data_IF_692400762782
#
_entry.id   IF_692400762782
#
_cell.length_a   1.000
_cell.length_b   1.000
_cell.length_c   1.000
_cell.angle_alpha   90.00
_cell.angle_beta   90.00
_cell.angle_gamma   90.00
#
_symmetry.space_group_name_H-M   'P 1'
#
loop_
_entity.id
_entity.type
_entity.pdbx_description
1 polymer ?
#
# COMPACT_ATOMS: atom_id res chain seq x y z
N UNK A 1 -8.70 5.41 -36.82
CA UNK A 1 -9.58 7.14 -36.37
C UNK A 1 -8.28 7.40 -35.54
N UNK A 2 -7.58 8.55 -35.95
CA UNK A 2 -6.27 8.88 -35.10
C UNK A 2 -8.03 9.65 -34.07
N UNK A 3 -7.23 9.33 -32.58
CA UNK A 3 -8.11 9.71 -31.44
C UNK A 3 -7.75 11.39 -31.33
N UNK A 4 -9.03 12.61 -31.48
CA UNK A 4 -8.46 13.62 -30.95
C UNK A 4 -7.80 13.59 -29.88
N UNK A 5 -6.56 14.08 -29.20
CA UNK A 5 -5.73 14.03 -28.44
C UNK A 5 -6.48 15.57 -28.00
N UNK A 6 -7.20 15.01 -26.91
CA UNK A 6 -7.89 16.31 -25.48
C UNK A 6 -6.69 16.58 -25.21
N UNK A 7 -6.19 17.49 -25.17
CA UNK A 7 -5.37 18.45 -24.43
C UNK A 7 -6.09 18.81 -23.44
N UNK A 8 -5.86 19.17 -22.45
CA UNK A 8 -7.04 19.91 -21.32
C UNK A 8 -6.59 21.11 -21.65
N UNK A 9 -7.57 22.07 -21.25
CA UNK A 9 -7.97 23.73 -21.40
C UNK A 9 -6.95 24.29 -20.76
N UNK A 10 -7.03 23.60 -19.18
CA UNK A 10 -6.13 24.00 -18.24
C UNK A 10 -4.92 22.88 -17.76
N UNK A 11 -4.10 22.81 -17.21
CA UNK A 11 -3.56 22.04 -16.46
C UNK A 11 -4.01 20.76 -15.18
N UNK A 12 -4.30 19.80 -15.83
CA UNK A 12 -4.74 19.14 -14.76
C UNK A 12 -4.21 18.60 -13.43
N UNK A 13 -4.77 19.10 -11.93
CA UNK A 13 -4.18 19.33 -10.87
C UNK A 13 -3.70 18.08 -10.05
N UNK A 14 -2.70 17.38 -10.30
CA UNK A 14 -2.79 15.98 -9.58
C UNK A 14 -2.20 16.27 -8.19
N UNK A 15 -3.13 16.04 -7.23
CA UNK A 15 -2.71 15.85 -5.81
C UNK A 15 -1.71 14.44 -5.35
N UNK A 16 -0.64 15.13 -4.72
CA UNK A 16 0.05 14.06 -3.70
C UNK A 16 0.84 14.54 -2.53
N UNK A 17 1.03 13.62 -1.65
CA UNK A 17 1.77 13.90 -0.48
C UNK A 17 3.64 14.76 -0.87
N UNK A 18 4.34 15.24 0.14
CA UNK A 18 5.86 16.52 -0.15
C UNK A 18 6.38 15.25 -0.17
N UNK A 19 6.36 13.72 0.26
CA UNK A 19 7.43 12.91 0.76
C UNK A 19 8.27 12.80 -0.77
N UNK A 20 9.55 12.03 -0.63
CA UNK A 20 10.30 11.93 -1.87
C UNK A 20 9.69 10.79 -2.71
N UNK A 21 9.35 9.89 -1.94
CA UNK A 21 8.14 8.53 -2.89
C UNK A 21 7.14 8.86 -3.42
N UNK A 22 6.69 9.85 -2.63
CA UNK A 22 4.95 10.29 -3.04
C UNK A 22 4.91 10.93 -4.80
N UNK A 23 6.22 11.83 -4.77
CA UNK A 23 6.55 12.88 -5.70
C UNK A 23 7.12 12.13 -6.64
N UNK A 24 7.91 10.87 -6.42
CA UNK A 24 8.18 9.89 -7.24
C UNK A 24 6.89 9.28 -8.06
N UNK A 25 6.02 8.93 -7.27
CA UNK A 25 4.84 7.85 -7.46
C UNK A 25 3.68 9.16 -8.72
N UNK A 26 3.62 10.74 -8.15
CA UNK A 26 3.25 11.63 -8.54
C UNK A 26 4.02 11.67 -10.36
N UNK A 27 5.08 11.86 -10.65
CA UNK A 27 5.97 12.03 -11.69
C UNK A 27 5.50 10.51 -12.53
N UNK A 28 5.56 9.60 -12.06
CA UNK A 28 5.24 8.47 -13.15
C UNK A 28 3.71 8.11 -13.27
N UNK A 29 2.91 8.77 -12.56
CA UNK A 29 0.98 9.30 -12.69
C UNK A 29 1.02 9.82 -14.30
N UNK A 30 1.56 11.40 -14.01
CA UNK A 30 2.16 12.58 -14.99
C UNK A 30 3.25 11.56 -16.22
N UNK A 31 3.72 11.09 -16.34
CA UNK A 31 4.57 10.24 -17.47
C UNK A 31 3.53 9.47 -17.94
N UNK A 32 3.00 8.76 -17.68
CA UNK A 32 1.61 7.65 -17.96
C UNK A 32 0.95 8.79 -18.93
N UNK A 33 0.01 9.52 -17.90
CA UNK A 33 -1.30 10.05 -18.52
C UNK A 33 -0.29 10.95 -19.60
N UNK A 34 0.76 11.64 -20.19
CA UNK A 34 1.20 12.55 -20.52
C UNK A 34 1.60 11.49 -22.01
N UNK A 35 2.33 10.64 -22.07
CA UNK A 35 2.77 9.42 -22.70
C UNK A 35 1.78 8.95 -23.47
N UNK A 36 1.06 8.58 -22.73
CA UNK A 36 -0.64 7.84 -23.39
C UNK A 36 -1.68 8.58 -24.21
N UNK A 37 -1.34 10.04 -23.61
CA UNK A 37 -2.85 11.21 -24.28
C UNK A 37 -1.46 11.65 -25.47
N UNK A 38 -0.47 11.60 -25.44
CA UNK A 38 0.22 12.18 -26.49
C UNK A 38 0.56 14.24 -25.87
N UNK A 39 0.30 14.62 -24.54
CA UNK A 39 0.65 15.57 -24.12
C UNK A 39 1.94 16.45 -23.58
N UNK A 40 2.01 17.60 -23.38
CA UNK A 40 3.67 17.74 -23.17
C UNK A 40 3.13 18.07 -21.44
N UNK A 41 4.87 18.34 -20.65
CA UNK A 41 4.72 17.68 -18.83
C UNK A 41 4.01 19.02 -18.71
N UNK A 42 3.92 20.10 -18.93
CA UNK A 42 2.94 21.25 -18.49
C UNK A 42 1.17 21.34 -18.50
N UNK A 43 0.92 19.97 -19.22
CA UNK A 43 -0.42 19.75 -18.76
C UNK A 43 -1.18 18.93 -17.68
N UNK A 44 0.09 18.56 -16.93
CA UNK A 44 -0.06 17.98 -15.30
C UNK A 44 0.40 19.08 -14.18
N UNK A 45 -0.14 19.65 -13.79
CA UNK A 45 0.20 20.46 -12.72
C UNK A 45 0.57 20.02 -11.47
N UNK A 46 1.92 19.22 -10.17
CA UNK A 46 1.79 19.00 -9.57
C UNK A 46 1.51 20.01 -8.08
N UNK A 47 0.68 19.17 -7.24
CA UNK A 47 0.05 20.30 -6.27
C UNK A 47 0.35 18.92 -5.03
N UNK A 48 0.68 19.49 -4.27
CA UNK A 48 1.69 18.93 -2.61
C UNK A 48 0.35 19.21 -1.97
N UNK A 49 -0.39 18.33 -1.06
CA UNK A 49 -0.60 18.49 0.10
C UNK A 49 -0.33 18.06 1.43
N UNK A 50 -0.22 18.69 2.10
CA UNK A 50 0.64 18.28 3.54
C UNK A 50 -0.52 17.67 3.94
N UNK A 51 -0.60 16.23 4.72
CA UNK A 51 -0.95 15.69 5.61
C UNK A 51 -0.54 15.72 6.61
N UNK A 52 -1.34 15.22 7.89
CA UNK A 52 -0.94 15.34 9.23
C UNK A 52 -0.35 14.01 9.81
N UNK A 53 -0.79 13.01 8.53
CA UNK A 53 0.67 11.80 9.16
C UNK A 53 2.05 12.41 8.59
N UNK A 54 2.31 13.45 8.35
CA UNK A 54 3.69 14.13 7.97
C UNK A 54 4.39 14.87 8.90
N UNK A 55 3.29 15.62 9.70
CA UNK A 55 3.46 16.09 10.84
C UNK A 55 3.86 15.38 12.40
N UNK A 56 2.92 14.20 11.94
CA UNK A 56 2.87 13.54 13.54
C UNK A 56 3.89 12.23 13.44
N UNK A 57 5.24 12.26 14.09
CA UNK A 57 6.14 11.02 13.93
C UNK A 57 6.60 10.81 15.50
N UNK A 58 6.05 11.07 16.81
CA UNK A 58 6.04 10.69 17.39
C UNK A 58 5.45 9.66 18.76
N UNK A 59 4.20 8.87 17.80
CA UNK A 59 3.61 7.81 18.07
C UNK A 59 3.23 7.07 17.03
N UNK A 60 2.38 5.64 17.29
CA UNK A 60 2.24 5.16 16.39
C UNK A 60 0.95 5.23 15.11
N UNK A 61 0.46 4.95 14.11
CA UNK A 61 -0.23 5.38 13.63
C UNK A 61 -1.56 4.46 13.52
N UNK A 62 -1.37 3.51 14.73
CA UNK A 62 -2.90 2.94 15.20
C UNK A 62 -3.91 4.44 15.94
N UNK A 63 -2.83 4.89 17.03
CA UNK A 63 -3.28 5.35 18.01
C UNK A 63 -3.62 6.99 17.55
N UNK A 64 -3.67 7.59 16.13
CA UNK A 64 -3.65 8.71 15.78
C UNK A 64 -4.73 9.16 15.16
N UNK A 65 -5.41 8.00 14.13
CA UNK A 65 -6.28 8.50 13.27
C UNK A 65 -6.36 6.83 11.86
N UNK A 66 -5.16 6.21 11.95
CA UNK A 66 -4.70 5.34 10.99
C UNK A 66 -4.68 5.57 10.13
N UNK A 67 -5.17 4.97 9.07
CA UNK A 67 -4.67 5.81 7.65
C UNK A 67 -5.34 6.61 7.04
N UNK A 68 -6.26 6.91 7.33
CA UNK A 68 -7.27 8.56 7.50
C UNK A 68 -6.03 9.18 7.42
N UNK A 69 -5.02 9.02 8.00
CA UNK A 69 -3.94 10.13 8.32
C UNK A 69 -2.76 10.29 7.07
N UNK A 70 -2.95 9.89 6.17
CA UNK A 70 -2.54 9.78 4.95
C UNK A 70 -3.58 10.28 3.49
N UNK A 71 -4.50 10.37 3.54
CA UNK A 71 -5.76 10.26 2.44
C UNK A 71 -6.58 11.91 3.03
N UNK A 72 -7.16 11.96 4.17
CA UNK A 72 -7.91 12.93 4.79
C UNK A 72 -7.50 14.61 3.83
N UNK A 73 -6.61 14.87 4.10
CA UNK A 73 -6.08 16.19 3.53
C UNK A 73 -5.94 15.83 1.65
N UNK A 74 -6.12 14.68 1.21
CA UNK A 74 -5.92 14.53 -0.37
C UNK A 74 -7.74 14.57 -0.57
N UNK A 75 -8.26 13.49 -0.10
CA UNK A 75 -9.56 13.70 0.11
C UNK A 75 -10.47 14.86 -0.26
N UNK A 76 -10.30 15.91 1.00
CA UNK A 76 -10.32 17.54 1.19
C UNK A 76 -10.51 18.18 -0.28
N UNK A 77 -8.66 18.28 -0.46
CA UNK A 77 -8.93 18.93 -1.69
C UNK A 77 -8.94 18.33 -2.85
N UNK A 78 -9.55 16.99 -3.41
CA UNK A 78 -10.42 16.58 -4.41
C UNK A 78 -11.67 17.18 -4.36
N UNK A 79 -12.33 16.81 -2.85
CA UNK A 79 -13.66 17.44 -3.16
C UNK A 79 -13.84 19.05 -3.15
N UNK A 80 -13.04 19.91 -2.60
CA UNK A 80 -13.49 21.32 -2.47
C UNK A 80 -12.65 21.32 -3.83
N UNK A 81 -12.36 20.50 -5.12
CA UNK A 81 -11.96 20.98 -6.41
C UNK A 81 -10.26 21.26 -6.60
N UNK A 82 -9.77 21.80 -5.45
CA UNK A 82 -8.29 21.92 -5.43
C UNK A 82 -7.50 21.25 -6.06
N UNK A 83 -7.34 19.86 -6.20
CA UNK A 83 -7.13 18.62 -7.19
C UNK A 83 -7.92 18.09 -8.20
N UNK A 84 -7.68 17.61 -8.81
CA UNK A 84 -9.10 17.01 -9.96
C UNK A 84 -8.70 15.54 -9.73
N UNK A 85 -7.34 14.93 -9.52
CA UNK A 85 -7.24 13.57 -9.08
C UNK A 85 -5.83 13.44 -8.40
N UNK A 86 -5.79 12.44 -7.40
CA UNK A 86 -4.98 12.20 -6.34
C UNK A 86 -4.21 11.35 -6.30
N UNK A 87 -3.06 10.84 -6.37
CA UNK A 87 -1.79 9.67 -6.45
C UNK A 87 -1.56 9.06 -4.65
N UNK A 88 -2.13 8.11 -4.97
CA UNK A 88 -1.24 7.07 -3.20
C UNK A 88 -0.65 5.73 -3.43
N UNK A 89 0.32 5.22 -2.83
CA UNK A 89 0.64 3.96 -2.22
C UNK A 89 -0.46 3.70 -2.22
N UNK A 90 -0.84 2.77 -2.87
CA UNK A 90 -2.52 2.01 -2.05
C UNK A 90 -2.33 1.16 -0.80
N UNK A 91 -1.48 0.59 -0.31
CA UNK A 91 -1.56 0.22 0.88
C UNK A 91 -2.04 1.14 2.07
N UNK A 92 -1.73 2.39 1.54
CA UNK A 92 -1.80 3.20 2.31
C UNK A 92 -3.63 3.86 2.52
N UNK A 93 -4.00 3.75 1.23
CA UNK A 93 -5.40 3.92 1.06
C UNK A 93 -6.33 3.13 2.34
N UNK A 94 -7.22 3.75 2.62
CA UNK A 94 -7.92 2.72 3.44
C UNK A 94 -9.28 1.92 2.35
N UNK A 95 -9.55 0.73 3.50
CA UNK A 95 -10.58 -0.27 3.01
C UNK A 95 -11.84 0.50 2.18
N UNK A 96 -12.95 1.30 3.34
CA UNK A 96 -13.77 1.85 2.93
C UNK A 96 -13.12 3.51 2.65
N UNK A 97 -13.76 3.93 1.38
CA UNK A 97 -13.74 5.08 1.45
C UNK A 97 -15.08 5.97 0.99
N UNK A 98 -15.03 7.20 1.22
CA UNK A 98 -16.18 8.10 1.22
C UNK A 98 -16.92 7.79 -0.21
N UNK A 99 -18.30 8.10 -0.85
CA UNK A 99 -18.90 7.41 -1.56
C UNK A 99 -18.33 8.87 -2.96
N UNK A 100 -18.29 9.71 -2.81
CA UNK A 100 -18.19 10.89 -3.38
C UNK A 100 -16.80 10.49 -4.10
N UNK A 101 -15.70 9.46 -3.41
CA UNK A 101 -14.16 9.33 -3.95
C UNK A 101 -14.47 7.80 -4.44
N UNK A 102 -13.63 7.60 -5.57
CA UNK A 102 -13.34 6.28 -6.03
C UNK A 102 -12.07 6.12 -6.35
N UNK A 103 -11.14 4.51 -6.65
CA UNK A 103 -9.91 4.50 -7.08
C UNK A 103 -10.26 4.51 -8.72
N UNK A 104 -10.22 5.49 -9.52
CA UNK A 104 -10.18 5.37 -11.07
C UNK A 104 -9.14 4.69 -11.13
N UNK A 105 -8.26 4.54 -11.54
CA UNK A 105 -7.12 3.97 -12.09
C UNK A 105 -6.12 2.96 -11.07
N UNK A 106 -4.97 1.85 -11.05
CA UNK A 106 -4.08 1.58 -11.39
C UNK A 106 -2.40 1.98 -12.04
N UNK A 107 -1.77 2.62 -11.98
CA UNK A 107 -0.70 1.73 -12.64
C UNK A 107 0.33 -0.11 -12.55
N UNK A 108 0.80 0.27 -13.49
CA UNK A 108 1.47 -1.22 -12.92
C UNK A 108 2.06 -1.47 -12.17
N UNK A 109 1.52 -2.69 -11.26
CA UNK A 109 2.30 -3.12 -9.74
C UNK A 109 4.01 -3.05 -9.96
N UNK A 110 4.58 -2.44 -9.11
CA UNK A 110 5.91 -2.83 -8.94
C UNK A 110 6.06 -4.28 -8.10
N UNK A 111 7.13 -4.77 -7.75
CA UNK A 111 7.73 -5.86 -6.65
C UNK A 111 6.69 -5.36 -5.44
N UNK A 112 5.83 -6.44 -5.25
CA UNK A 112 5.30 -6.56 -3.98
C UNK A 112 5.89 -6.53 -2.24
N UNK A 113 7.12 -7.42 -2.66
CA UNK A 113 8.09 -8.20 -1.61
C UNK A 113 8.82 -7.12 -0.69
N UNK A 114 8.74 -7.47 0.67
CA UNK A 114 9.85 -6.79 1.19
C UNK A 114 11.13 -7.27 1.18
N UNK A 115 11.96 -5.91 1.77
CA UNK A 115 13.50 -6.33 1.63
C UNK A 115 13.68 -6.08 3.41
N UNK A 116 14.27 -7.35 3.80
CA UNK A 116 15.24 -6.83 4.86
C UNK A 116 16.56 -5.88 4.88
N UNK A 117 16.36 -5.01 5.48
CA UNK A 117 17.53 -3.73 5.55
C UNK A 117 18.69 -4.05 6.54
N UNK A 118 20.22 -4.04 6.85
CA UNK A 118 20.55 -3.91 7.69
C UNK A 118 21.39 -5.86 8.19
N UNK A 119 20.83 -6.67 7.48
CA UNK A 119 21.40 -7.99 7.39
C UNK A 119 21.04 -8.73 5.99
N UNK A 120 21.44 -9.91 5.62
CA UNK A 120 21.28 -10.54 4.50
C UNK A 120 20.24 -11.69 4.95
N UNK A 121 20.14 -11.81 5.56
CA UNK A 121 18.82 -13.15 6.42
C UNK A 121 18.50 -12.33 7.41
N UNK A 122 17.17 -12.94 7.89
CA UNK A 122 16.79 -13.35 9.40
C UNK A 122 18.12 -13.91 10.48
N UNK A 123 18.86 -15.12 9.63
CA UNK A 123 19.12 -15.74 10.97
C UNK A 123 20.65 -15.51 10.77
N UNK A 124 21.03 -13.91 9.78
CA UNK A 124 22.64 -13.52 9.55
C UNK A 124 22.15 -12.34 10.95
N UNK A 125 21.27 -12.25 11.81
CA UNK A 125 21.03 -11.01 12.69
C UNK A 125 21.85 -11.54 14.33
N UNK A 126 22.27 -10.86 15.17
CA UNK A 126 22.50 -11.33 16.51
C UNK A 126 21.43 -11.92 17.53
N UNK A 127 21.89 -12.48 18.19
CA UNK A 127 20.47 -12.86 19.26
C UNK A 127 20.11 -12.00 19.43
N UNK A 128 18.64 -11.96 20.18
CA UNK A 128 17.81 -11.04 20.65
C UNK A 128 18.12 -9.81 19.67
N UNK A 129 17.67 -9.94 18.01
CA UNK A 129 18.15 -8.90 17.50
C UNK A 129 16.45 -7.86 17.63
N UNK A 130 17.18 -6.03 17.70
CA UNK A 130 16.15 -5.10 17.15
C UNK A 130 16.36 -4.94 16.62
N UNK A 131 14.32 -4.96 15.75
CA UNK A 131 14.32 -4.83 14.30
C UNK A 131 13.53 -3.62 14.47
N UNK A 132 13.46 -2.49 13.34
CA UNK A 132 12.86 -1.43 13.60
C UNK A 132 11.38 -1.63 12.40
N UNK A 133 10.28 -2.08 12.88
CA UNK A 133 8.86 -1.44 12.16
C UNK A 133 7.88 -0.80 12.93
N UNK A 134 6.96 -0.06 12.02
CA UNK A 134 5.80 0.42 12.54
C UNK A 134 4.75 -0.73 12.06
N UNK A 135 4.96 -1.66 11.37
CA UNK A 135 4.05 -2.36 10.70
C UNK A 135 3.54 -3.54 11.54
N UNK A 136 2.12 -3.36 12.24
CA UNK A 136 1.84 -4.66 13.39
C UNK A 136 1.99 -5.87 12.69
N UNK A 137 1.65 -5.79 11.03
CA UNK A 137 2.07 -7.76 9.84
C UNK A 137 3.49 -7.74 10.01
N UNK A 138 4.25 -6.93 9.80
CA UNK A 138 6.04 -7.15 9.85
C UNK A 138 6.36 -7.72 11.25
N UNK A 139 5.57 -6.42 12.30
CA UNK A 139 6.11 -7.26 13.75
C UNK A 139 5.98 -8.51 13.97
N UNK A 140 4.50 -9.15 13.42
CA UNK A 140 4.17 -10.76 13.82
C UNK A 140 4.86 -11.19 12.68
N UNK A 141 4.64 -11.02 11.48
CA UNK A 141 5.84 -12.27 10.60
C UNK A 141 7.38 -12.13 11.04
N UNK A 142 7.79 -10.81 11.70
CA UNK A 142 9.29 -10.88 12.09
C UNK A 142 9.65 -12.15 13.57
N UNK A 143 8.06 -11.70 14.71
CA UNK A 143 8.37 -12.28 15.46
C UNK A 143 8.37 -13.85 15.05
N UNK A 144 7.27 -14.36 14.14
CA UNK A 144 7.37 -15.52 13.72
C UNK A 144 8.78 -16.62 13.42
N UNK A 145 9.07 -15.67 12.69
CA UNK A 145 10.31 -15.93 12.02
C UNK A 145 11.81 -15.78 13.06
N UNK A 146 11.58 -15.08 14.39
CA UNK A 146 12.90 -14.76 14.91
C UNK A 146 11.85 -14.47 16.20
N UNK A 147 11.63 -15.28 16.73
CA UNK A 147 10.85 -15.41 18.30
C UNK A 147 11.59 -14.62 19.14
N UNK A 148 12.69 -14.35 19.65
CA UNK A 148 13.52 -13.66 20.12
C UNK A 148 13.77 -12.30 19.64
N UNK A 149 13.69 -12.01 18.22
CA UNK A 149 13.30 -10.45 18.28
C UNK A 149 12.71 -9.58 18.67
N UNK A 150 13.24 -8.35 19.25
CA UNK A 150 12.47 -6.76 19.96
C UNK A 150 12.22 -6.87 18.55
N UNK A 151 10.52 -6.41 18.84
CA UNK A 151 10.58 -5.35 17.06
C UNK A 151 10.05 -4.12 18.27
N UNK A 152 10.58 -2.92 17.63
CA UNK A 152 10.73 -1.26 18.05
C UNK A 152 10.06 -0.79 17.48
N UNK A 153 9.07 0.02 17.36
CA UNK A 153 8.91 1.75 16.50
C UNK A 153 9.52 2.21 16.17
N UNK A 154 9.67 2.73 14.49
CA UNK A 154 10.45 2.94 13.28
C UNK A 154 9.61 3.29 12.58
N UNK A 155 9.46 4.86 12.80
CA UNK A 155 8.95 6.34 11.83
C UNK A 155 10.03 6.77 10.91
N UNK A 156 9.11 7.55 10.21
CA UNK A 156 9.71 8.51 9.26
C UNK A 156 9.55 8.08 7.84
N UNK A 157 10.24 8.67 6.79
CA UNK A 157 10.20 8.14 5.84
C UNK A 157 11.23 7.13 5.46
N UNK A 158 11.50 6.87 3.56
CA UNK A 158 12.45 6.08 3.58
C UNK A 158 14.26 6.34 4.17
N UNK A 159 14.23 7.56 4.01
CA UNK A 159 15.60 7.92 4.12
C UNK A 159 15.98 7.98 5.36
N UNK A 160 14.88 9.00 6.52
CA UNK A 160 15.17 8.68 7.81
C UNK A 160 15.15 7.79 8.59
N UNK A 161 14.44 6.28 8.07
CA UNK A 161 14.51 4.95 8.53
C UNK A 161 16.24 4.57 8.15
N UNK A 162 16.43 4.90 6.64
CA UNK A 162 18.24 4.11 6.51
C UNK A 162 19.11 5.22 7.30
N UNK A 163 19.03 6.84 7.63
CA UNK A 163 19.78 7.00 8.45
C UNK A 163 19.28 6.90 9.80
N UNK A 164 18.66 6.10 10.33
CA UNK A 164 18.25 5.74 12.06
C UNK A 164 18.45 3.78 11.98
N UNK A 165 18.65 3.36 11.08
CA UNK A 165 19.80 2.13 10.91
C UNK A 165 21.01 2.19 10.80
N UNK A 166 21.50 3.09 10.03
CA UNK A 166 23.26 3.53 9.87
C UNK A 166 23.94 4.17 11.14
N UNK A 167 23.05 4.66 12.10
CA UNK A 167 23.31 4.89 13.90
C UNK A 167 23.45 4.23 14.33
N UNK A 168 22.89 2.92 13.89
CA UNK A 168 22.39 1.89 14.80
C UNK A 168 21.38 1.91 16.44
N UNK A 169 20.25 2.45 15.62
CA UNK A 169 19.12 2.51 16.80
C UNK A 169 18.86 0.77 16.52
N UNK A 170 19.03 0.23 15.61
CA UNK A 170 18.42 -0.74 14.90
C UNK A 170 19.21 -1.70 14.26
N UNK A 171 19.24 -3.36 14.51
CA UNK A 171 20.20 -4.06 13.93
C UNK A 171 19.68 -4.50 12.31
N UNK A 172 18.01 -4.20 12.02
CA UNK A 172 17.87 -4.32 10.96
C UNK A 172 16.23 -2.88 10.66
N UNK A 173 15.82 -3.18 9.60
CA UNK A 173 14.25 -2.38 9.63
C UNK A 173 13.84 -3.27 8.09
N UNK A 174 12.83 -3.41 7.79
CA UNK A 174 12.21 -4.08 6.55
C UNK A 174 11.49 -2.43 5.77
N UNK A 175 11.59 -2.87 4.53
CA UNK A 175 11.02 -1.96 3.41
C UNK A 175 10.26 -2.39 2.26
N UNK A 176 9.43 -1.86 1.93
CA UNK A 176 9.27 -2.21 0.59
C UNK A 176 9.90 -2.18 -0.39
N UNK A 177 9.53 -3.37 -1.17
CA UNK A 177 11.19 -3.24 -2.68
C UNK A 177 10.62 -2.43 -3.46
N UNK A 178 9.51 -2.14 -3.92
CA UNK A 178 8.40 -1.04 -4.61
C UNK A 178 9.07 0.57 -4.20
N UNK A 179 9.10 0.23 -2.91
CA UNK A 179 9.27 1.90 -2.54
C UNK A 179 11.06 2.09 -2.59
N UNK A 180 11.69 1.27 -2.41
CA UNK A 180 13.32 1.25 -2.84
C UNK A 180 13.43 1.96 -4.46
N UNK A 181 13.26 1.00 -5.23
CA UNK A 181 13.20 0.94 -6.38
C UNK A 181 13.05 2.53 -7.07
N UNK A 182 11.32 2.76 -6.89
CA UNK A 182 10.79 4.16 -7.39
C UNK A 182 11.97 5.19 -6.39
N UNK A 183 12.67 5.08 -5.74
CA UNK A 183 13.71 5.91 -5.29
C UNK A 183 14.93 6.07 -5.74
N UNK A 184 15.49 4.97 -6.83
CA UNK A 184 16.49 4.77 -7.36
C UNK A 184 17.68 3.88 -6.29
N UNK A 185 16.88 3.17 -5.86
CA UNK A 185 18.22 2.21 -4.37
C UNK A 185 17.44 1.09 -4.60
N UNK A 186 17.94 0.66 -6.08
CA UNK A 186 17.31 -1.29 -5.91
C UNK A 186 18.54 -1.82 -5.42
N UNK A 187 19.12 -1.74 -4.82
CA UNK A 187 20.40 -2.65 -4.31
C UNK A 187 20.33 -2.27 -2.94
N UNK A 188 19.62 -1.78 -2.04
CA UNK A 188 19.24 -1.48 -0.71
C UNK A 188 18.44 -2.74 -0.42
N UNK A 189 18.79 -3.53 0.78
CA UNK A 189 18.38 -4.96 1.41
C UNK A 189 18.33 -6.06 0.94
N UNK A 190 17.85 -7.02 1.02
CA UNK A 190 17.54 -8.44 0.63
C UNK A 190 15.73 -8.89 0.28
N UNK A 191 15.65 -8.97 -0.77
CA UNK A 191 14.11 -9.68 -0.96
C UNK A 191 13.86 -10.57 -0.35
N UNK A 192 12.98 -10.65 0.87
CA UNK A 192 12.37 -11.78 1.48
C UNK A 192 11.33 -12.29 0.51
N UNK A 193 11.48 -13.76 0.17
CA UNK A 193 10.60 -14.62 -0.73
C UNK A 193 9.37 -14.03 0.00
N UNK A 194 7.95 -14.32 -1.19
CA UNK A 194 6.89 -14.27 -0.83
C UNK A 194 6.08 -15.55 -0.01
N UNK A 195 6.29 -16.38 -0.10
CA UNK A 195 6.58 -17.80 0.90
C UNK A 195 6.78 -17.43 2.49
N UNK A 196 7.97 -16.57 2.54
CA UNK A 196 8.50 -16.61 3.85
C UNK A 196 7.91 -14.86 4.70
N UNK A 197 7.45 -14.15 3.77
CA UNK A 197 6.80 -13.16 4.29
C UNK A 197 5.65 -12.67 3.10
N UNK A 198 4.43 -12.50 3.43
CA UNK A 198 3.34 -12.08 2.57
C UNK A 198 3.57 -10.86 2.77
N UNK A 199 3.08 -9.93 1.34
CA UNK A 199 3.27 -8.87 1.92
C UNK A 199 1.91 -7.46 2.41
N UNK A 200 1.69 -6.43 2.53
CA UNK A 200 0.92 -5.60 3.29
C UNK A 200 -0.30 -5.61 1.96
N UNK A 201 -1.71 -5.90 2.11
CA UNK A 201 -2.25 -5.76 0.76
C UNK A 201 -2.45 -4.72 0.69
N UNK A 202 -2.45 -4.21 -1.12
CA UNK A 202 -2.07 -4.05 -2.49
C UNK A 202 -0.81 -3.47 -2.11
N UNK A 203 0.13 -3.81 -1.37
CA UNK A 203 1.88 -3.71 -1.47
C UNK A 203 2.00 -2.85 -3.16
N UNK A 204 3.24 -2.10 -3.18
CA UNK A 204 3.53 -2.10 -5.14
C UNK A 204 2.60 -1.73 -5.70
N UNK A 205 1.62 -1.32 -5.59
CA UNK A 205 0.53 -0.08 -6.52
C UNK A 205 0.37 1.09 -5.97
N UNK A 206 0.51 1.57 -7.29
CA UNK A 206 0.20 2.65 -6.84
C UNK A 206 -1.15 3.10 -7.43
N UNK A 207 -2.30 3.49 -6.57
CA UNK A 207 -3.39 4.23 -7.05
C UNK A 207 -3.92 5.48 -7.32
N UNK A 208 -4.62 5.71 -8.31
CA UNK A 208 -5.48 7.03 -8.55
C UNK A 208 -6.74 7.31 -7.82
N UNK A 209 -6.87 7.99 -7.38
CA UNK A 209 -8.51 8.65 -7.01
C UNK A 209 -9.40 9.76 -7.68
N UNK A 210 -10.31 10.05 -7.63
CA UNK A 210 -10.99 11.00 -8.21
C UNK A 210 -12.22 11.02 -7.76
N UNK A 211 -12.96 12.24 -8.11
CA UNK A 211 -14.58 12.67 -7.52
C UNK A 211 -15.21 11.31 -8.51
N UNK A 212 -16.06 10.26 -7.66
CA UNK A 212 -16.88 9.55 -8.55
C UNK A 212 -17.96 10.20 -9.58
N UNK A 213 -18.61 11.10 -9.57
CA UNK A 213 -19.40 12.31 -10.42
C UNK A 213 -18.24 12.64 -11.56
N UNK A 214 -16.93 12.53 -11.97
CA UNK A 214 -16.49 13.76 -12.92
C UNK A 214 -15.92 12.19 -13.98
N UNK A 215 -17.42 11.92 -14.31
CA UNK A 215 -16.85 11.07 -15.34
C UNK A 215 -15.40 11.52 -17.00
N UNK A 216 -15.60 13.05 -16.79
CA UNK A 216 -14.55 13.05 -17.77
C UNK A 216 -12.99 12.76 -17.32
N UNK A 217 -12.97 13.02 -15.92
CA UNK A 217 -11.73 12.26 -15.16
C UNK A 217 -11.49 11.08 -15.35
N UNK A 218 -12.38 10.03 -15.20
CA UNK A 218 -12.40 9.07 -15.23
C UNK A 218 -11.69 8.47 -16.61
N UNK A 219 -12.74 8.89 -17.64
CA UNK A 219 -12.60 8.33 -18.83
C UNK A 219 -10.88 8.69 -19.23
N UNK A 220 -10.26 9.99 -19.02
CA UNK A 220 -8.94 10.65 -18.78
C UNK A 220 -7.82 9.27 -17.71
N UNK A 221 -7.99 8.66 -16.97
CA UNK A 221 -7.52 7.91 -16.32
C UNK A 221 -7.78 6.32 -16.81
N UNK A 222 -8.80 6.46 -16.82
CA UNK A 222 -9.10 4.51 -17.63
C UNK A 222 -8.05 4.30 -18.58
N UNK A 223 -7.59 5.20 -19.21
CA UNK A 223 -6.76 4.90 -20.33
C UNK A 223 -5.05 4.61 -20.09
N UNK A 224 -4.93 4.70 -18.64
CA UNK A 224 -3.44 4.40 -18.01
C UNK A 224 -3.75 3.37 -16.57
N UNK A 225 -4.68 2.85 -16.78
CA UNK A 225 -5.06 1.26 -15.69
C UNK A 225 -4.69 -0.09 -15.71
N UNK A 226 -3.68 0.05 -15.22
CA UNK A 226 -3.53 -1.24 -15.43
C UNK A 226 -4.53 -2.64 -14.43
N UNK A 227 -5.36 -3.25 -15.80
CA UNK A 227 -6.40 -3.72 -15.44
C UNK A 227 -6.05 -5.18 -14.69
N UNK A 228 -4.81 -5.48 -14.39
CA UNK A 228 -4.41 -6.77 -14.07
C UNK A 228 -3.96 -6.67 -12.51
N UNK A 229 -3.54 -5.22 -11.96
CA UNK A 229 -3.06 -4.84 -11.14
C UNK A 229 -4.50 -4.46 -10.23
N UNK A 230 -5.51 -3.86 -11.12
CA UNK A 230 -6.73 -2.91 -10.52
C UNK A 230 -6.91 -4.59 -9.76
N UNK A 231 -7.82 -5.07 -10.45
CA UNK A 231 -8.26 -6.47 -9.83
C UNK A 231 -7.51 -7.55 -8.98
N UNK A 232 -6.01 -7.58 -8.83
CA UNK A 232 -5.64 -8.18 -7.64
C UNK A 232 -6.22 -7.33 -6.83
N UNK A 233 -5.77 -5.84 -6.43
CA UNK A 233 -5.89 -4.97 -5.53
C UNK A 233 -7.25 -5.08 -4.66
N UNK A 234 -8.17 -4.86 -5.79
CA UNK A 234 -9.58 -5.02 -5.09
C UNK A 234 -9.65 -6.21 -4.67
N UNK A 235 -9.44 -7.52 -5.10
CA UNK A 235 -9.08 -8.86 -4.57
C UNK A 235 -8.81 -9.01 -3.13
N UNK A 236 -7.54 -8.38 -2.84
CA UNK A 236 -6.92 -7.68 -1.38
C UNK A 236 -7.96 -6.91 -0.49
N UNK A 237 -8.07 -6.17 -1.53
CA UNK A 237 -8.87 -5.01 0.15
C UNK A 237 -10.43 -5.71 0.03
N UNK A 238 -10.83 -6.28 -1.01
CA UNK A 238 -12.10 -7.12 -0.71
C UNK A 238 -11.80 -8.21 0.71
N UNK A 239 -10.42 -8.83 0.89
CA UNK A 239 -10.15 -9.44 1.84
C UNK A 239 -10.28 -8.40 3.32
N UNK A 240 -9.48 -7.40 2.95
CA UNK A 240 -9.72 -6.12 4.11
C UNK A 240 -11.03 -6.19 5.01
N UNK A 241 -11.79 -6.07 3.73
CA UNK A 241 -13.21 -5.55 3.92
C UNK A 241 -14.12 -6.38 4.99
N UNK A 242 -13.59 -8.08 4.15
CA UNK A 242 -14.47 -9.23 5.05
C UNK A 242 -13.75 -9.60 6.38
N UNK A 243 -12.63 -8.99 6.56
CA UNK A 243 -11.79 -8.96 7.88
C UNK A 243 -12.28 -7.80 9.04
N UNK A 244 -13.51 -7.06 8.27
CA UNK A 244 -13.76 -5.95 8.79
C UNK A 244 -12.94 -4.46 8.75
N UNK A 245 -12.40 -4.12 7.73
CA UNK A 245 -11.81 -3.07 7.07
C UNK A 245 -10.77 -2.52 8.08
N UNK A 246 -10.78 -3.31 9.03
CA UNK A 246 -9.69 -2.58 10.01
C UNK A 246 -7.91 -2.46 9.82
N UNK A 247 -7.17 -1.57 9.49
CA UNK A 247 -5.56 -1.39 9.54
C UNK A 247 -4.61 -1.43 10.44
N UNK A 248 -4.90 -2.09 11.79
CA UNK A 248 -4.23 -2.39 12.76
C UNK A 248 -3.96 -3.60 13.26
N UNK A 249 -4.18 -4.35 12.44
CA UNK A 249 -4.31 -5.52 12.47
C UNK A 249 -3.10 -6.25 12.31
N UNK A 250 -2.50 -7.37 12.31
CA UNK A 250 -1.50 -7.85 11.53
C UNK A 250 -2.09 -8.70 10.52
N UNK A 251 -2.31 -8.03 9.43
CA UNK A 251 -2.91 -8.45 8.13
C UNK A 251 -1.97 -8.54 6.87
N UNK A 252 -1.81 -9.71 6.40
CA UNK A 252 -1.32 -10.16 4.75
C UNK A 252 -1.96 -10.50 3.44
N UNK A 253 -1.80 -9.92 2.19
CA UNK A 253 -2.55 -10.58 1.30
C UNK A 253 -2.19 -10.21 0.15
N UNK A 254 -2.18 -11.65 -0.60
CA UNK A 254 -1.39 -10.77 -2.14
C UNK A 254 -2.66 -12.18 -2.86
N UNK A 255 -3.16 -10.89 -4.42
CA UNK A 255 -3.55 -11.32 -5.32
C UNK A 255 -3.04 -11.36 -6.02
N UNK A 256 -2.45 -12.36 -7.25
CA UNK A 256 -1.84 -12.98 -8.57
C UNK A 256 -2.71 -13.06 -9.34
N UNK A 257 -2.68 -12.76 -10.65
CA UNK A 257 -3.61 -13.37 -11.69
C UNK A 257 -2.60 -14.33 -12.39
N UNK A 258 -3.33 -15.44 -12.43
CA UNK A 258 -2.65 -16.77 -12.96
C UNK A 258 -3.70 -17.40 -13.74
N UNK A 259 -3.41 -18.06 -15.25
CA UNK A 259 -4.02 -18.03 -16.34
C UNK A 259 -5.48 -17.95 -15.95
N UNK A 260 -6.02 -16.61 -15.89
CA UNK A 260 -6.94 -15.45 -16.31
C UNK A 260 -7.74 -15.42 -14.80
N UNK A 261 -7.44 -16.20 -13.96
CA UNK A 261 -7.78 -15.86 -12.74
C UNK A 261 -7.12 -15.43 -11.27
N UNK A 262 -7.50 -15.38 -10.18
CA UNK A 262 -6.71 -14.56 -9.16
C UNK A 262 -6.45 -15.42 -7.93
N UNK A 263 -5.17 -15.98 -8.38
CA UNK A 263 -4.50 -16.67 -7.33
C UNK A 263 -4.79 -15.80 -5.88
N UNK A 264 -5.32 -15.69 -4.76
CA UNK A 264 -5.30 -14.93 -3.74
C UNK A 264 -5.05 -15.64 -2.38
N UNK A 265 -4.21 -15.22 -2.00
CA UNK A 265 -3.49 -15.67 -0.65
C UNK A 265 -3.80 -14.61 0.91
N UNK A 266 -4.16 -14.97 1.81
CA UNK A 266 -4.59 -13.93 2.78
C UNK A 266 -3.80 -14.58 4.34
N UNK A 267 -3.52 -14.02 5.21
CA UNK A 267 -3.04 -14.30 6.68
C UNK A 267 -3.29 -13.44 7.67
N UNK A 268 -3.81 -13.96 8.49
CA UNK A 268 -4.00 -12.95 10.26
C UNK A 268 -3.27 -13.88 11.09
N UNK A 269 -2.22 -12.48 11.71
CA UNK A 269 -1.53 -13.25 13.17
C UNK A 269 -1.83 -12.33 14.13
N UNK A 270 -1.44 -13.16 15.47
CA UNK A 270 -1.33 -12.48 17.19
C UNK A 270 -0.61 -11.69 16.81
N UNK A 271 -0.27 -11.04 17.56
CA UNK A 271 0.74 -9.49 17.84
C UNK A 271 2.43 -10.43 18.08
N UNK A 272 1.97 -11.22 18.95
CA UNK A 272 3.06 -11.88 18.85
C UNK A 272 3.74 -12.87 17.83
N UNK A 273 2.94 -13.31 16.91
CA UNK A 273 3.43 -14.31 15.53
C UNK A 273 3.08 -15.64 15.60
N UNK A 274 2.57 -16.00 17.20
CA UNK A 274 2.75 -17.21 17.23
C UNK A 274 1.01 -18.17 16.83
N UNK A 275 -0.08 -17.31 16.75
CA UNK A 275 -1.35 -17.88 15.99
C UNK A 275 -0.46 -17.28 14.88
N UNK A 276 -1.24 -18.08 13.52
CA UNK A 276 -1.42 -17.89 12.03
C UNK A 276 -2.50 -18.69 11.56
N UNK A 277 -3.43 -17.86 11.00
CA UNK A 277 -4.29 -18.02 10.38
C UNK A 277 -4.50 -17.98 8.75
N UNK A 278 -4.03 -18.70 8.26
CA UNK A 278 -4.07 -18.36 6.31
C UNK A 278 -4.90 -19.25 5.52
N UNK A 279 -4.98 -18.62 4.47
CA UNK A 279 -5.65 -19.79 3.69
C UNK A 279 -5.30 -18.74 2.05
N UNK A 280 -5.34 -19.73 0.83
CA UNK A 280 -5.25 -19.37 -0.58
C UNK A 280 -6.34 -20.02 -1.40
N UNK A 281 -6.96 -19.15 -2.01
CA UNK A 281 -7.84 -19.05 -3.13
C UNK A 281 -7.91 -18.68 -4.39
N UNK A 282 -8.27 -20.18 -5.45
CA UNK A 282 -8.43 -19.08 -7.11
C UNK A 282 -10.19 -18.87 -6.99
N UNK A 283 -9.60 -17.19 -7.43
CA UNK A 283 -11.35 -16.87 -7.65
C UNK A 283 -11.67 -16.12 -9.04
N UNK A 284 -12.26 -15.50 -9.64
CA UNK A 284 -12.69 -15.56 -10.76
C UNK A 284 -11.95 -13.50 -10.44
N UNK A 285 -11.82 -13.12 -11.59
CA UNK A 285 -11.64 -11.38 -11.66
C UNK A 285 -12.86 -10.83 -11.34
N UNK A 286 -12.80 -9.71 -10.72
CA UNK A 286 -13.49 -9.10 -10.37
C UNK A 286 -15.00 -9.73 -8.77
N UNK A 287 -14.41 -11.08 -8.34
CA UNK A 287 -15.47 -11.88 -7.55
C UNK A 287 -14.76 -11.17 -6.21
N UNK A 288 -15.43 -9.44 -5.76
CA UNK A 288 -15.18 -9.71 -4.53
C UNK A 288 -15.90 -10.14 -3.85
N UNK A 289 -16.71 -10.85 -3.64
CA UNK A 289 -17.82 -11.79 -2.40
C UNK A 289 -16.85 -12.87 -2.01
N UNK A 290 -16.23 -13.61 -3.03
CA UNK A 290 -15.42 -14.51 -2.73
C UNK A 290 -14.22 -13.85 -1.77
N UNK A 291 -13.77 -13.22 -2.25
CA UNK A 291 -12.03 -12.60 -1.62
C UNK A 291 -12.75 -11.93 -0.22
N UNK A 292 -13.79 -11.10 0.03
CA UNK A 292 -14.59 -11.31 1.67
C UNK A 292 -14.85 -12.26 2.04
N UNK A 293 -15.27 -13.33 1.29
CA UNK A 293 -15.86 -14.84 2.24
C UNK A 293 -15.02 -15.31 2.68
N UNK A 294 -13.43 -15.25 1.64
CA UNK A 294 -11.90 -15.21 2.41
C UNK A 294 -11.36 -14.64 3.52
N UNK A 295 -11.91 -13.24 3.75
CA UNK A 295 -11.50 -12.55 4.74
C UNK A 295 -12.26 -13.36 5.62
N UNK A 296 -13.68 -13.22 6.08
CA UNK A 296 -14.62 -14.00 7.14
C UNK A 296 -13.93 -14.56 7.74
N UNK A 297 -13.80 -16.04 6.36
CA UNK A 297 -13.38 -17.01 7.24
C UNK A 297 -12.22 -17.42 7.76
N UNK A 298 -11.25 -16.62 7.75
CA UNK A 298 -10.03 -16.12 8.45
C UNK A 298 -10.17 -15.97 9.65
N UNK A 299 -11.35 -15.02 10.16
CA UNK A 299 -11.77 -15.04 11.29
C UNK A 299 -12.36 -16.09 12.40
N UNK A 300 -13.21 -16.60 11.39
CA UNK A 300 -13.97 -17.77 12.01
C UNK A 300 -13.63 -18.81 12.66
N UNK A 301 -12.04 -18.76 11.98
CA UNK A 301 -11.10 -20.28 12.23
C UNK A 301 -9.45 -19.82 13.16
N UNK A 302 -10.35 -18.55 13.71
CA UNK A 302 -9.51 -17.69 14.49
C UNK A 302 -10.17 -17.97 15.94
N UNK A 303 -8.53 -17.49 16.87
CA UNK A 303 -8.79 -17.61 18.66
C UNK A 303 -9.87 -16.52 18.71
N UNK A 304 -10.04 -16.34 20.19
CA UNK A 304 -10.81 -15.62 20.60
C UNK A 304 -10.01 -14.02 20.44
N UNK A 305 -8.69 -14.52 21.34
CA UNK A 305 -8.06 -13.19 21.16
C UNK A 305 -7.39 -12.80 20.01
N UNK A 306 -7.36 -13.50 19.10
CA UNK A 306 -6.74 -13.22 17.84
C UNK A 306 -8.19 -12.07 17.47
N UNK A 307 -9.58 -12.78 17.29
CA UNK A 307 -10.37 -12.15 16.49
C UNK A 307 -10.74 -11.04 17.01
N UNK A 308 -10.26 -11.08 18.74
CA UNK A 308 -10.75 -10.02 18.96
C UNK A 308 -9.59 -8.49 18.60
N UNK A 309 -8.78 -8.50 17.86
CA UNK A 309 -7.80 -7.64 17.01
C UNK A 309 -8.41 -6.84 15.86
N UNK A 310 -9.23 -7.32 15.87
CA UNK A 310 -10.29 -6.90 14.52
C UNK A 310 -11.78 -6.45 14.98
N UNK A 311 -12.15 -6.43 15.96
CA UNK A 311 -13.65 -5.87 16.53
C UNK A 311 -13.88 -4.53 17.20
N UNK A 312 -12.83 -3.42 16.15
CA UNK A 312 -12.52 -2.37 17.08
C UNK A 312 -13.32 -1.39 16.45
#
# INVERSE_FOLDING_TARGET
MTSQSFAPDRPLRLGTRGSPLALAQARMTAEALCTQHGWETDAIETVIVQTSGDRIQDRALAEIGGKALWTKELDRALVEGQIDFAVHSMKDVETIRPVEIMVAAMLPRADVRDRLVGAESFAALPEKPVVGSSSPRRAAQVKRLRPDAQVVLFRGNVATRLAKLAAGEVHATLLAAAGLDRLGQPDVGTCIPLDVMLPAPSQGAVGIETLNENAKMRELLAEINDSDTFDCVMAERAVLKGLGGTCHSPIAALGRLENGKIRLAAEILSADGRERVDDIRVIARGDVSAAEALGRSLLDRASAELRALFEA
#
